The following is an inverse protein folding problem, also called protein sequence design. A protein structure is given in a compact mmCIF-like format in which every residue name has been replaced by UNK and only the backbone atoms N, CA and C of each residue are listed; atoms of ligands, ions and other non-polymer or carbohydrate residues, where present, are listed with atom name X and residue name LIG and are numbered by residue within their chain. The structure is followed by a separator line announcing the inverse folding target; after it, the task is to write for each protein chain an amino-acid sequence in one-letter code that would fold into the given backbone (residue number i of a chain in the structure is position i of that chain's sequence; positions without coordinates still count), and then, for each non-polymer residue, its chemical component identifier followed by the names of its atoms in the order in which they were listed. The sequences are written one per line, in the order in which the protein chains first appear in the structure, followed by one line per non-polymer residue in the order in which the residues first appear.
data_IF_454764578189
#
_entry.id   IF_454764578189
#
_cell.length_a   1.000
_cell.length_b   1.000
_cell.length_c   1.000
_cell.angle_alpha   90.00
_cell.angle_beta   90.00
_cell.angle_gamma   90.00
#
_symmetry.space_group_name_H-M   'P 1'
#
loop_
_entity.id
_entity.type
_entity.pdbx_description
1 polymer ?
#
# COMPACT_ATOMS: atom_id res chain seq x y z
N UNK A 1 3.55 28.57 -6.74
CA UNK A 1 4.02 27.71 -6.13
C UNK A 1 3.00 26.71 -5.22
N UNK A 2 1.78 27.38 -4.94
CA UNK A 2 0.86 26.31 -4.15
C UNK A 2 -0.39 25.87 -4.66
N UNK A 3 -0.76 25.35 -5.86
CA UNK A 3 -1.42 24.33 -6.68
C UNK A 3 -0.50 22.97 -6.72
N UNK A 4 0.60 23.05 -7.40
CA UNK A 4 1.42 21.67 -7.35
C UNK A 4 1.52 20.80 -6.11
N UNK A 5 2.20 21.91 -4.88
CA UNK A 5 1.68 20.84 -3.64
C UNK A 5 1.21 20.48 -2.81
N UNK A 6 -0.10 21.03 -2.98
CA UNK A 6 -1.39 20.68 -3.28
C UNK A 6 -2.23 19.04 -3.24
N UNK A 7 -1.93 18.97 -4.35
CA UNK A 7 -1.67 17.82 -5.82
C UNK A 7 -1.67 16.78 -4.75
N UNK A 8 0.41 16.87 -4.84
CA UNK A 8 1.12 15.86 -4.35
C UNK A 8 0.41 15.48 -2.84
N UNK A 9 -0.22 16.52 -1.80
CA UNK A 9 -0.64 15.85 -0.82
C UNK A 9 -1.95 15.17 -1.02
N UNK A 10 -2.94 15.59 -1.66
CA UNK A 10 -4.03 14.80 -2.09
C UNK A 10 -4.05 13.64 -2.34
N UNK A 11 -2.76 13.23 -3.29
CA UNK A 11 -2.43 12.23 -4.35
C UNK A 11 -1.52 10.87 -2.69
N UNK A 12 -0.78 11.32 -1.99
CA UNK A 12 -0.68 10.85 -0.77
C UNK A 12 -1.21 10.38 0.30
N UNK A 13 -2.23 11.18 0.57
CA UNK A 13 -3.08 10.56 1.59
C UNK A 13 -4.42 9.24 0.53
N UNK A 14 -4.38 9.34 -0.89
CA UNK A 14 -5.21 8.67 -1.86
C UNK A 14 -4.49 7.40 -1.44
N UNK A 15 -3.41 7.17 -1.49
CA UNK A 15 -2.08 6.24 -1.16
C UNK A 15 -2.30 5.40 -0.07
N UNK A 16 -2.43 6.24 1.03
CA UNK A 16 -1.97 5.96 2.20
C UNK A 16 -3.59 5.68 3.08
N UNK A 17 -4.51 5.97 2.60
CA UNK A 17 -5.78 5.75 2.32
C UNK A 17 -6.55 4.24 1.98
N UNK A 18 -5.83 4.12 0.50
CA UNK A 18 -6.13 2.84 -0.19
C UNK A 18 -5.38 1.69 0.21
N UNK A 19 -3.75 1.70 0.84
CA UNK A 19 -3.50 1.10 1.99
C UNK A 19 -4.66 0.88 3.39
N UNK A 20 -5.22 1.69 4.16
CA UNK A 20 -5.55 1.44 5.30
C UNK A 20 -7.22 0.37 4.55
N UNK A 21 -7.80 1.11 3.66
CA UNK A 21 -8.69 0.49 2.88
C UNK A 21 -8.46 -1.00 2.79
N UNK A 22 -7.37 -1.17 2.24
CA UNK A 22 -6.85 -2.85 1.77
C UNK A 22 -6.68 -3.96 2.79
N UNK A 23 -5.81 -3.17 4.02
CA UNK A 23 -5.51 -3.97 5.29
C UNK A 23 -6.92 -3.97 6.01
N UNK A 24 -7.78 -2.68 5.99
CA UNK A 24 -9.45 -3.75 6.69
C UNK A 24 -9.59 -4.84 5.99
N UNK A 25 -9.95 -4.68 4.92
CA UNK A 25 -10.77 -5.80 3.55
C UNK A 25 -9.96 -7.10 3.82
N UNK A 26 -8.35 -7.16 3.74
CA UNK A 26 -7.82 -8.11 4.51
C UNK A 26 -7.91 -8.94 5.48
N UNK A 27 -7.99 -7.67 6.62
CA UNK A 27 -8.60 -8.43 8.33
C UNK A 27 -10.04 -9.03 8.17
N UNK A 28 -10.66 -8.19 7.23
CA UNK A 28 -12.50 -8.72 7.58
C UNK A 28 -12.33 -9.87 6.73
N UNK A 29 -11.57 -10.26 6.13
CA UNK A 29 -11.50 -11.51 4.90
C UNK A 29 -11.27 -12.64 6.02
N UNK A 30 -9.73 -12.45 6.24
CA UNK A 30 -8.96 -13.63 7.47
C UNK A 30 -9.95 -13.92 8.45
N UNK A 31 -10.76 -12.56 9.72
CA UNK A 31 -11.70 -13.24 9.94
C UNK A 31 -12.80 -13.57 9.81
N UNK A 32 -13.53 -13.59 8.42
CA UNK A 32 -14.85 -13.95 7.99
C UNK A 32 -14.23 -15.63 7.84
N UNK A 33 -13.12 -15.62 7.30
CA UNK A 33 -12.29 -17.20 6.95
C UNK A 33 -12.18 -17.96 8.15
N UNK A 34 -11.94 -17.36 9.17
CA UNK A 34 -11.79 -17.56 11.11
C UNK A 34 -13.04 -18.58 11.96
N UNK A 35 -13.57 -17.78 11.30
CA UNK A 35 -15.00 -17.94 12.12
C UNK A 35 -16.45 -18.94 11.49
N UNK A 36 -15.94 -19.99 10.54
CA UNK A 36 -16.90 -21.08 9.80
C UNK A 36 -17.25 -21.71 10.69
N UNK A 37 -18.31 -20.98 11.68
CA UNK A 37 -19.26 -21.67 11.85
C UNK A 37 -20.36 -21.59 11.04
N UNK A 38 -21.18 -22.84 10.23
CA UNK A 38 -22.01 -23.45 9.34
C UNK A 38 -23.20 -22.10 9.43
N UNK A 39 -23.68 -21.44 10.06
CA UNK A 39 -24.77 -20.58 10.15
C UNK A 39 -24.86 -19.08 9.54
N UNK A 40 -23.38 -18.26 10.20
CA UNK A 40 -22.76 -17.16 9.87
C UNK A 40 -21.93 -16.47 9.41
N UNK A 41 -21.11 -17.14 8.34
CA UNK A 41 -19.96 -16.27 8.19
C UNK A 41 -19.86 -15.94 6.71
N UNK A 42 -20.70 -15.82 5.95
CA UNK A 42 -20.61 -15.30 4.39
C UNK A 42 -20.75 -14.05 4.23
N UNK A 43 -21.67 -13.39 5.28
CA UNK A 43 -21.52 -11.48 4.58
C UNK A 43 -20.08 -11.03 5.03
N UNK A 44 -19.22 -11.27 6.05
CA UNK A 44 -18.32 -10.45 6.61
C UNK A 44 -17.18 -10.83 5.21
N UNK A 45 -16.85 -11.91 5.15
CA UNK A 45 -16.30 -12.16 3.74
C UNK A 45 -16.76 -11.70 2.59
N UNK A 46 -18.03 -11.53 2.22
CA UNK A 46 -18.31 -10.69 1.03
C UNK A 46 -18.02 -9.28 0.66
N UNK A 47 -18.32 -8.70 2.34
CA UNK A 47 -17.94 -7.24 2.36
C UNK A 47 -16.64 -7.13 2.36
N UNK A 48 -15.45 -7.71 2.97
CA UNK A 48 -14.30 -7.70 3.08
C UNK A 48 -13.73 -7.81 2.09
N UNK A 49 -14.25 -9.09 1.04
CA UNK A 49 -13.65 -8.90 -0.38
C UNK A 49 -13.76 -7.77 -1.14
N UNK A 50 -15.03 -6.98 -0.67
CA UNK A 50 -15.40 -5.46 -1.68
C UNK A 50 -14.23 -4.73 -1.30
N UNK A 51 -13.95 -4.34 0.26
CA UNK A 51 -13.06 -3.51 0.55
C UNK A 51 -11.60 -3.90 -0.03
N UNK A 52 -11.30 -4.70 -0.09
CA UNK A 52 -9.77 -5.30 -0.59
C UNK A 52 -9.54 -4.66 -1.96
N UNK A 53 -10.89 -5.48 -3.24
CA UNK A 53 -11.33 -4.60 -4.39
C UNK A 53 -10.96 -3.52 -4.42
N UNK A 54 -11.58 -2.60 -3.71
CA UNK A 54 -11.43 -1.04 -3.72
C UNK A 54 -10.28 -0.44 -3.21
N UNK A 55 -9.87 -1.02 -2.19
CA UNK A 55 -8.08 -0.90 -1.52
C UNK A 55 -7.41 -1.14 -3.00
N UNK A 56 -7.24 -2.30 -3.33
CA UNK A 56 -6.91 -2.27 -4.72
C UNK A 56 -7.13 -1.45 -5.81
N UNK A 57 -7.94 -1.18 -6.00
CA UNK A 57 -8.15 0.25 -6.93
C UNK A 57 -7.68 1.79 -6.59
N UNK A 58 -7.67 1.95 -5.42
CA UNK A 58 -7.33 2.74 -4.75
C UNK A 58 -5.62 2.49 -4.82
N UNK A 59 -5.06 1.74 -4.78
CA UNK A 59 -3.29 1.45 -4.70
C UNK A 59 -2.92 2.02 -6.24
N UNK A 60 -3.71 1.14 -7.30
CA UNK A 60 -3.48 1.18 -8.41
C UNK A 60 -3.70 2.79 -9.45
N UNK A 61 -4.43 2.72 -8.85
CA UNK A 61 -4.58 4.85 -9.18
C UNK A 61 -3.85 5.45 -8.77
N UNK A 62 -3.35 5.19 -7.63
CA UNK A 62 -2.33 5.94 -6.80
C UNK A 62 -0.99 5.96 -7.03
N UNK A 63 -0.38 4.18 -7.52
CA UNK A 63 0.62 3.78 -8.19
C UNK A 63 0.67 4.42 -9.36
N UNK A 64 0.01 4.88 -10.68
CA UNK A 64 -0.62 5.51 -11.95
C UNK A 64 0.45 6.89 -11.27
N UNK A 65 -0.55 7.25 -10.40
CA UNK A 65 0.22 8.99 -10.35
C UNK A 65 1.46 9.02 -9.33
N UNK A 66 1.85 8.43 -8.87
CA UNK A 66 3.06 8.28 -8.68
C UNK A 66 4.18 8.21 -9.42
N UNK A 67 4.14 7.23 -10.50
CA UNK A 67 4.87 6.94 -11.41
C UNK A 67 4.77 7.96 -12.68
N UNK A 68 3.78 8.94 -12.60
CA UNK A 68 3.54 9.69 -13.81
C UNK A 68 4.43 11.00 -12.83
N UNK A 69 4.38 11.28 -11.48
CA UNK A 69 5.45 12.37 -10.75
C UNK A 69 6.92 12.16 -10.95
N UNK A 70 7.65 12.50 -11.91
CA UNK A 70 8.94 12.00 -11.77
C UNK A 70 9.94 12.62 -10.28
N UNK A 71 9.44 13.73 -9.91
CA UNK A 71 10.19 14.26 -8.65
C UNK A 71 9.91 13.35 -7.54
N UNK A 72 8.88 12.77 -7.33
CA UNK A 72 8.73 11.63 -6.09
C UNK A 72 9.04 10.62 -6.57
N UNK A 73 8.95 9.64 -7.97
CA UNK A 73 9.49 8.81 -8.46
C UNK A 73 11.25 8.62 -8.23
N UNK A 74 12.14 9.53 -8.76
CA UNK A 74 13.24 9.94 -8.37
C UNK A 74 13.88 9.88 -7.16
N UNK A 75 13.20 10.17 -5.61
CA UNK A 75 12.93 10.41 -4.68
C UNK A 75 12.87 9.30 -3.98
N UNK A 76 11.84 8.65 -4.00
CA UNK A 76 11.60 7.20 -3.63
C UNK A 76 12.87 6.10 -4.38
N UNK A 77 13.12 5.90 -5.59
CA UNK A 77 14.34 5.17 -5.91
C UNK A 77 15.19 5.50 -5.67
N UNK A 78 15.35 6.67 -5.55
CA UNK A 78 16.94 6.75 -4.56
C UNK A 78 17.15 6.58 -3.23
N UNK A 79 16.00 6.94 -2.24
CA UNK A 79 16.18 6.01 -1.28
C UNK A 79 16.09 4.62 -0.83
N UNK A 80 15.32 3.72 -1.60
CA UNK A 80 15.92 2.41 -1.85
C UNK A 80 16.73 2.12 -2.25
N UNK A 81 17.01 2.49 -3.33
CA UNK A 81 19.16 2.32 -3.75
C UNK A 81 19.83 2.68 -2.37
N UNK A 82 19.71 3.46 -1.44
CA UNK A 82 20.35 3.94 -0.15
C UNK A 82 20.46 2.54 0.54
N UNK A 83 19.13 2.41 0.85
CA UNK A 83 18.60 1.20 1.77
C UNK A 83 19.33 -0.08 1.42
N UNK A 84 19.29 -0.22 0.08
CA UNK A 84 19.84 -1.22 -0.42
C UNK A 84 21.48 -1.42 -0.34
N UNK A 85 22.39 -0.29 -0.83
CA UNK A 85 22.93 -0.08 -0.69
C UNK A 85 24.04 -0.19 0.60
N UNK A 86 22.96 0.20 1.66
CA UNK A 86 23.74 -0.06 3.26
C UNK A 86 23.23 -1.44 3.77
N UNK A 87 22.06 -2.08 3.18
CA UNK A 87 22.06 -3.49 3.14
C UNK A 87 23.23 -4.48 2.80
N UNK A 88 23.75 -4.25 1.22
CA UNK A 88 24.90 -4.91 0.90
C UNK A 88 26.39 -4.56 1.56
N UNK A 89 26.77 -3.36 2.14
CA UNK A 89 27.42 -2.87 2.99
C UNK A 89 27.56 -3.55 4.09
N UNK A 90 26.35 -4.00 5.17
CA UNK A 90 26.06 -4.99 6.42
C UNK A 90 26.50 -6.37 5.98
N UNK A 91 26.40 -6.93 4.59
CA UNK A 91 26.58 -7.90 3.99
C UNK A 91 28.12 -8.09 3.76
N UNK A 92 28.61 -7.50 3.51
CA UNK A 92 30.23 -7.45 2.94
C UNK A 92 31.12 -7.44 4.96
N UNK A 93 30.83 -6.49 5.71
CA UNK A 93 31.22 -6.58 6.61
C UNK A 93 31.07 -7.75 7.38
N UNK A 94 29.96 -8.37 7.62
CA UNK A 94 29.18 -9.71 8.28
C UNK A 94 30.43 -10.74 7.80
N UNK A 95 30.90 -10.66 6.52
CA UNK A 95 31.70 -11.33 5.83
C UNK A 95 32.96 -11.58 5.66
N UNK A 96 33.48 -10.27 6.76
CA UNK A 96 35.01 -9.83 6.77
C UNK A 96 35.19 -10.36 8.33
#
# INVERSE_FOLDING_TARGET
MTKTTKEKIIFFSLIIFGILVLIAGIIMVQTGFATFDEDEPRVGLYIGGIFTIIGGVFLTVGGIIFLNFDGLKKKALRTAGKIADAVEEERIQEKK
#
